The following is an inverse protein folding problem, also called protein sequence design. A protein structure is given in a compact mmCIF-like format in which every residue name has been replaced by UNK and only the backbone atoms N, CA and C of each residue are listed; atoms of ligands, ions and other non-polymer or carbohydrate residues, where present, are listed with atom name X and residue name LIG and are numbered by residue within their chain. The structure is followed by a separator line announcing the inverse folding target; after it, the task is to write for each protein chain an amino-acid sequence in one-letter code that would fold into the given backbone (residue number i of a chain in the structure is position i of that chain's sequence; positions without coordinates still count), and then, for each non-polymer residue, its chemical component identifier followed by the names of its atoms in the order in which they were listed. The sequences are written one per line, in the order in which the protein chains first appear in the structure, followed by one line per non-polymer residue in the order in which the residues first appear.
data_IF_531672242094
#
_entry.id   IF_531672242094
#
_cell.length_a   1.000
_cell.length_b   1.000
_cell.length_c   1.000
_cell.angle_alpha   90.00
_cell.angle_beta   90.00
_cell.angle_gamma   90.00
#
_symmetry.space_group_name_H-M   'P 1'
#
loop_
_entity.id
_entity.type
_entity.pdbx_description
1 polymer ?
#
# COMPACT_ATOMS: atom_id res chain seq x y z
N UNK A 1 -13.21 5.72 -16.85
CA UNK A 1 -11.96 5.52 -15.71
C UNK A 1 -10.79 5.50 -16.05
N UNK A 2 -10.36 6.65 -14.89
CA UNK A 2 -8.92 7.40 -15.09
C UNK A 2 -8.01 6.38 -14.59
N UNK A 3 -6.79 7.02 -15.19
CA UNK A 3 -5.37 6.40 -15.41
C UNK A 3 -5.41 5.82 -13.54
N UNK A 4 -5.70 6.77 -12.49
CA UNK A 4 -5.45 6.71 -11.75
C UNK A 4 -6.27 5.59 -11.20
N UNK A 5 -7.45 5.39 -11.37
CA UNK A 5 -8.70 4.14 -11.18
C UNK A 5 -7.94 3.14 -11.79
N UNK A 6 -7.82 2.85 -13.13
CA UNK A 6 -7.15 1.39 -13.52
C UNK A 6 -6.05 1.08 -12.68
N UNK A 7 -5.19 2.22 -12.05
CA UNK A 7 -3.92 1.05 -11.48
C UNK A 7 -4.50 1.05 -9.97
N UNK A 8 -4.77 1.73 -9.67
CA UNK A 8 -5.66 1.12 -8.13
C UNK A 8 -6.52 -0.23 -8.17
N UNK A 9 -7.40 -0.66 -9.37
CA UNK A 9 -7.80 -1.40 -9.34
C UNK A 9 -7.00 -2.59 -9.49
N UNK A 10 -6.10 -2.53 -10.04
CA UNK A 10 -4.97 -3.38 -10.19
C UNK A 10 -3.98 -3.50 -8.73
N UNK A 11 -4.01 -2.62 -7.63
CA UNK A 11 -3.14 -2.79 -6.40
C UNK A 11 -4.84 -3.68 -5.84
N UNK A 12 -5.88 -3.02 -5.81
CA UNK A 12 -7.12 -3.96 -4.99
C UNK A 12 -6.77 -5.52 -5.42
N UNK A 13 -6.50 -6.09 -6.79
CA UNK A 13 -6.50 -7.21 -6.73
C UNK A 13 -5.47 -7.76 -6.10
N UNK A 14 -4.24 -7.07 -5.87
CA UNK A 14 -3.10 -7.38 -4.76
C UNK A 14 -4.20 -7.47 -3.84
N UNK A 15 -4.54 -6.87 -3.53
CA UNK A 15 -5.12 -6.67 -1.79
C UNK A 15 -6.66 -8.08 -1.60
N UNK A 16 -6.52 -8.34 -2.81
CA UNK A 16 -7.69 -9.56 -2.92
C UNK A 16 -6.93 -11.01 -2.99
N UNK A 17 -5.47 -11.32 -3.65
CA UNK A 17 -4.47 -12.28 -3.07
C UNK A 17 -4.27 -12.31 -1.25
N UNK A 18 -4.08 -10.92 -0.85
CA UNK A 18 -3.91 -11.01 0.78
C UNK A 18 -4.92 -11.80 1.57
N UNK A 19 -6.04 -11.40 0.83
CA UNK A 19 -7.65 -11.43 1.30
C UNK A 19 -7.46 -13.09 1.77
N UNK A 20 -7.03 -13.51 0.34
CA UNK A 20 -7.47 -15.15 0.07
C UNK A 20 -6.57 -16.04 1.38
N UNK A 21 -5.46 -15.41 1.81
CA UNK A 21 -4.50 -15.74 2.66
C UNK A 21 -5.11 -15.45 4.06
N UNK A 22 -6.07 -14.70 4.13
CA UNK A 22 -6.22 -14.46 6.02
C UNK A 22 -5.52 -13.31 6.34
N UNK A 23 -5.08 -12.92 5.39
CA UNK A 23 -4.20 -11.57 5.59
C UNK A 23 -5.39 -10.54 5.21
N UNK A 24 -4.40 -9.06 6.31
CA UNK A 24 -5.57 -8.04 5.99
C UNK A 24 -5.21 -7.71 4.37
N UNK A 25 -5.97 -7.12 3.83
CA UNK A 25 -6.36 -7.02 2.31
C UNK A 25 -5.85 -5.56 2.08
N UNK A 26 -4.23 -5.41 2.00
CA UNK A 26 -3.62 -4.40 1.26
C UNK A 26 -3.04 -4.86 -0.02
N UNK A 27 -2.59 -4.04 -0.94
CA UNK A 27 -2.53 -4.53 -2.14
C UNK A 27 -1.80 -3.16 -2.91
N UNK A 28 -0.52 -3.13 -3.21
CA UNK A 28 0.22 -2.07 -3.49
C UNK A 28 0.72 -2.76 -5.11
N UNK A 29 0.72 -1.36 -6.28
CA UNK A 29 1.63 -1.38 -7.33
C UNK A 29 2.50 -0.26 -7.55
N UNK A 30 3.65 -0.39 -8.12
CA UNK A 30 4.47 0.93 -8.72
C UNK A 30 4.43 0.91 -10.10
N UNK A 31 4.10 1.68 -11.04
CA UNK A 31 4.40 1.74 -12.08
C UNK A 31 5.14 2.84 -12.90
N UNK A 32 6.02 2.48 -13.49
CA UNK A 32 6.90 3.43 -14.44
C UNK A 32 6.25 4.07 -16.00
N UNK A 33 6.46 5.34 -16.53
CA UNK A 33 5.68 5.68 -17.46
C UNK A 33 3.70 5.29 -17.77
N UNK A 34 3.71 4.06 -18.18
CA UNK A 34 2.22 3.39 -18.40
C UNK A 34 1.71 2.15 -17.98
N UNK A 35 3.28 1.47 -17.38
CA UNK A 35 3.44 0.17 -17.29
C UNK A 35 3.69 0.10 -15.59
N UNK A 36 2.83 -1.44 -15.60
CA UNK A 36 2.61 -1.84 -14.15
C UNK A 36 4.74 -1.88 -14.00
N UNK A 37 5.19 -2.52 -13.10
CA UNK A 37 6.87 -2.52 -12.80
C UNK A 37 6.67 -3.70 -11.88
N UNK A 38 5.87 -3.34 -10.71
CA UNK A 38 6.07 -4.12 -9.38
C UNK A 38 4.97 -4.25 -8.62
N UNK A 39 4.48 -5.12 -8.35
CA UNK A 39 3.24 -6.06 -7.71
C UNK A 39 3.78 -6.30 -6.03
N UNK A 40 2.82 -5.80 -5.19
CA UNK A 40 2.72 -6.39 -3.71
C UNK A 40 1.56 -6.43 -2.82
N UNK A 41 1.53 -7.23 -2.02
CA UNK A 41 0.91 -7.82 -1.03
C UNK A 41 0.92 -8.05 0.22
N UNK A 42 0.34 -7.76 1.13
CA UNK A 42 0.44 -7.77 2.64
C UNK A 42 0.84 -9.54 2.83
N UNK A 43 1.48 -10.20 3.44
CA UNK A 43 1.75 -11.37 3.73
C UNK A 43 2.96 -11.38 5.36
N UNK A 44 2.18 -10.68 5.90
CA UNK A 44 2.86 -10.06 7.63
C UNK A 44 2.84 -11.85 8.46
N UNK A 45 1.38 -12.41 8.22
CA UNK A 45 1.44 -13.50 8.83
C UNK A 45 1.95 -14.84 8.55
N UNK A 46 1.55 -14.54 7.02
CA UNK A 46 1.61 -15.93 6.28
C UNK A 46 3.75 -16.02 5.97
N UNK A 47 4.05 -14.54 6.32
CA UNK A 47 6.16 -15.04 6.14
C UNK A 47 6.53 -15.02 7.18
N UNK A 48 5.97 -14.58 8.13
CA UNK A 48 6.07 -14.98 9.93
C UNK A 48 7.01 -13.48 9.77
N UNK A 49 6.80 -12.32 9.00
CA UNK A 49 7.97 -11.08 8.67
C UNK A 49 7.20 -9.95 8.91
N UNK A 50 7.68 -8.66 10.08
CA UNK A 50 7.01 -7.68 10.45
C UNK A 50 7.06 -7.17 9.13
N UNK A 51 8.66 -7.24 8.10
CA UNK A 51 8.85 -6.55 6.90
C UNK A 51 7.66 -6.80 5.60
N UNK A 52 6.73 -7.71 5.69
CA UNK A 52 6.22 -8.26 4.68
C UNK A 52 5.37 -7.27 4.57
N UNK A 53 5.09 -5.86 3.91
CA UNK A 53 4.06 -5.19 3.61
C UNK A 53 4.15 -4.85 2.22
N UNK A 54 2.83 -5.18 1.96
CA UNK A 54 2.67 -4.46 0.19
C UNK A 54 3.68 -3.55 -0.56
N UNK A 55 3.68 -2.56 0.28
CA UNK A 55 4.48 -1.16 -0.30
C UNK A 55 5.95 -1.51 -0.53
N UNK A 56 6.61 -2.75 0.91
CA UNK A 56 8.24 -3.13 1.07
C UNK A 56 8.31 -3.88 -0.34
N UNK A 57 7.33 -4.87 -0.32
CA UNK A 57 7.56 -5.97 -1.72
C UNK A 57 7.48 -5.17 -3.01
N UNK A 58 6.47 -4.58 -3.34
CA UNK A 58 6.74 -3.59 -4.25
C UNK A 58 7.83 -3.08 -4.63
N UNK A 59 8.28 -2.18 -4.10
CA UNK A 59 9.80 -1.42 -3.78
C UNK A 59 10.79 -2.13 -4.41
N UNK A 60 10.88 -3.23 -2.97
CA UNK A 60 12.13 -4.13 -3.81
C UNK A 60 12.21 -4.67 -4.93
N UNK A 61 10.86 -5.18 -5.60
CA UNK A 61 10.90 -5.76 -6.83
C UNK A 61 11.27 -4.74 -8.27
N UNK A 62 10.49 -3.11 -7.88
CA UNK A 62 11.24 -2.39 -8.63
C UNK A 62 11.83 -2.07 -8.51
N UNK A 63 12.94 -2.16 -7.52
CA UNK A 63 14.49 -1.39 -7.73
C UNK A 63 15.16 -2.90 -8.37
N UNK A 64 14.76 -3.74 -7.98
CA UNK A 64 15.54 -5.36 -8.66
C UNK A 64 15.08 -5.01 -10.58
N UNK A 65 13.66 -4.68 -10.50
CA UNK A 65 13.66 -4.77 -11.41
C UNK A 65 14.29 -3.59 -12.82
N UNK A 66 14.45 -2.24 -12.02
CA UNK A 66 15.49 -0.94 -12.36
C UNK A 66 16.55 -1.26 -12.44
N UNK A 67 16.90 -2.02 -11.96
CA UNK A 67 18.80 -1.68 -11.34
C UNK A 67 19.18 -0.43 -10.80
N UNK A 68 18.46 0.04 -10.06
CA UNK A 68 18.54 1.24 -8.79
C UNK A 68 17.75 1.52 -8.04
N UNK A 69 18.27 1.94 -7.00
CA UNK A 69 17.33 2.21 -5.64
C UNK A 69 16.83 3.25 -5.44
N UNK A 70 16.62 4.41 -6.55
CA UNK A 70 15.90 5.50 -6.76
C UNK A 70 14.80 4.80 -7.67
N UNK A 71 13.39 5.28 -7.17
CA UNK A 71 12.42 5.18 -8.09
C UNK A 71 11.85 6.47 -8.04
N UNK A 72 12.13 7.54 -8.99
CA UNK A 72 12.13 8.92 -9.36
C UNK A 72 11.41 9.18 -10.27
N UNK A 73 11.19 8.04 -11.32
CA UNK A 73 10.03 7.97 -11.85
C UNK A 73 9.12 7.10 -12.27
N UNK A 74 8.79 6.88 -10.73
CA UNK A 74 7.70 5.88 -10.72
C UNK A 74 6.58 6.65 -9.91
N UNK A 75 5.31 6.02 -10.09
CA UNK A 75 3.97 6.42 -9.21
C UNK A 75 3.39 4.84 -8.71
N UNK A 76 3.40 4.98 -7.27
CA UNK A 76 3.00 3.57 -6.53
C UNK A 76 1.64 3.85 -5.61
N UNK A 77 0.68 3.42 -6.15
CA UNK A 77 -0.74 2.87 -6.04
C UNK A 77 -0.87 2.10 -4.70
N UNK A 78 -1.29 2.48 -3.52
CA UNK A 78 -1.91 1.47 -2.69
C UNK A 78 -3.28 1.57 -1.81
N UNK A 79 -3.90 0.29 -1.63
CA UNK A 79 -5.04 0.17 -1.32
C UNK A 79 -5.51 1.39 0.36
N UNK A 80 -4.31 1.18 1.00
CA UNK A 80 -4.40 1.58 2.22
C UNK A 80 -2.71 2.84 2.51
N UNK A 81 -3.39 3.89 3.20
CA UNK A 81 -2.50 4.85 3.89
C UNK A 81 -1.45 3.69 4.54
N UNK A 82 -0.14 3.91 3.61
CA UNK A 82 1.49 2.95 4.47
C UNK A 82 1.38 3.86 5.74
N UNK A 83 2.18 3.15 6.60
CA UNK A 83 2.22 2.72 7.95
C UNK A 83 3.88 4.12 7.87
N UNK A 84 4.24 3.66 8.98
CA UNK A 84 5.70 4.71 9.46
C UNK A 84 6.81 4.09 8.98
N UNK A 85 6.65 2.61 8.70
CA UNK A 85 7.90 1.76 7.96
C UNK A 85 8.10 1.89 6.66
N UNK A 86 6.67 1.81 5.87
CA UNK A 86 6.39 1.80 4.52
C UNK A 86 6.43 3.30 4.18
N UNK A 87 6.04 4.38 4.40
CA UNK A 87 6.37 5.51 4.36
C UNK A 87 7.46 6.18 4.26
N UNK A 88 7.87 5.77 5.10
CA UNK A 88 9.97 5.81 5.35
C UNK A 88 10.82 5.41 4.20
N UNK A 89 10.15 3.61 3.65
CA UNK A 89 10.82 3.47 2.26
C UNK A 89 10.31 4.41 1.34
N UNK A 90 9.16 4.61 1.08
CA UNK A 90 8.77 5.72 0.10
C UNK A 90 9.54 6.79 -0.40
N UNK A 91 9.60 7.17 1.03
CA UNK A 91 10.73 8.68 1.03
C UNK A 91 12.08 8.44 0.43
N UNK A 92 12.57 6.94 1.15
CA UNK A 92 13.93 6.59 0.81
C UNK A 92 14.38 6.43 -0.79
N UNK A 93 13.16 5.75 -1.09
CA UNK A 93 13.51 5.39 -2.52
C UNK A 93 13.06 6.65 -3.47
N UNK A 94 12.66 7.38 -3.01
CA UNK A 94 12.59 8.71 -3.89
C UNK A 94 11.62 8.82 -4.73
N UNK A 95 10.63 7.76 -4.52
CA UNK A 95 8.95 7.97 -5.05
C UNK A 95 8.31 9.24 -5.36
N UNK A 96 8.12 9.67 -6.44
CA UNK A 96 7.43 11.08 -6.48
C UNK A 96 5.99 11.29 -6.16
N UNK A 97 5.33 10.88 -6.70
CA UNK A 97 3.90 10.56 -6.28
C UNK A 97 3.57 9.02 -5.49
N UNK A 98 2.26 9.01 -4.86
CA UNK A 98 2.22 7.58 -4.08
C UNK A 98 -0.05 8.54 -4.25
N UNK A 99 -0.53 7.42 -4.96
CA UNK A 99 -2.08 7.57 -4.98
C UNK A 99 -2.55 6.56 -3.79
N UNK A 100 -3.28 6.75 -2.54
CA UNK A 100 -3.67 6.49 -2.13
C UNK A 100 -5.61 5.98 -1.54
N UNK A 101 -6.03 4.96 -1.45
CA UNK A 101 -7.03 4.28 -1.92
C UNK A 101 -7.95 5.05 -0.35
N UNK A 102 -7.61 4.17 0.27
CA UNK A 102 -8.32 4.61 2.24
C UNK A 102 -7.22 5.14 2.76
N UNK A 103 -7.50 5.97 4.09
CA UNK A 103 -6.57 6.12 5.18
C UNK A 103 -6.87 5.03 6.35
N UNK A 104 -5.51 5.46 6.96
CA UNK A 104 -5.71 4.86 7.93
C UNK A 104 -5.74 5.48 9.62
N UNK A 105 -6.74 5.87 10.29
CA UNK A 105 -5.98 6.91 11.15
C UNK A 105 -6.08 6.32 12.61
N UNK A 106 -5.71 4.66 12.55
CA UNK A 106 -4.86 4.25 13.49
C UNK A 106 -3.48 4.22 13.53
N UNK A 107 -3.03 4.06 12.17
CA UNK A 107 -1.97 3.48 12.00
C UNK A 107 -0.96 4.59 10.42
N UNK A 108 -1.64 4.86 10.28
CA UNK A 108 -1.61 5.64 9.07
C UNK A 108 -0.54 6.93 9.03
N UNK A 109 0.69 6.92 8.06
CA UNK A 109 1.91 8.00 8.62
C UNK A 109 1.96 8.83 6.73
N UNK A 110 1.09 9.20 6.23
CA UNK A 110 0.37 10.06 5.12
C UNK A 110 -0.43 11.08 5.55
N UNK A 111 -0.31 11.24 6.64
CA UNK A 111 -1.78 12.33 6.84
C UNK A 111 -2.69 11.85 8.23
N UNK A 112 -2.60 11.00 8.15
CA UNK A 112 -3.52 10.48 9.49
C UNK A 112 -2.75 10.71 10.88
N UNK A 113 -1.78 9.99 11.20
CA UNK A 113 -1.22 10.19 12.74
C UNK A 113 -0.42 11.33 12.38
N UNK A 114 0.38 11.29 11.08
CA UNK A 114 1.61 12.00 10.78
C UNK A 114 1.17 12.01 9.29
N UNK A 115 2.11 13.17 8.93
CA UNK A 115 2.56 12.90 7.63
C UNK A 115 4.30 12.64 7.07
N UNK A 116 4.60 11.75 7.19
CA UNK A 116 6.21 11.20 6.74
C UNK A 116 6.25 11.72 4.98
N UNK A 117 5.35 11.56 4.52
CA UNK A 117 6.22 12.00 2.85
C UNK A 117 5.98 13.57 2.54
N UNK A 118 5.28 14.27 3.39
CA UNK A 118 5.66 15.68 3.17
C UNK A 118 6.65 16.43 4.16
N UNK A 119 7.17 15.87 5.02
CA UNK A 119 7.97 16.40 6.33
C UNK A 119 9.26 17.60 5.37
N UNK A 120 8.80 18.75 5.73
CA UNK A 120 9.77 19.32 5.32
C UNK A 120 11.22 18.98 5.77
N UNK A 121 11.69 18.34 7.03
CA UNK A 121 13.25 18.08 7.32
C UNK A 121 13.72 16.93 6.40
N UNK A 122 12.87 16.25 6.18
CA UNK A 122 13.30 14.89 5.21
C UNK A 122 13.51 15.91 3.43
N UNK A 123 14.67 15.21 2.59
CA UNK A 123 15.51 15.47 1.58
C UNK A 123 14.54 15.36 0.37
N UNK A 124 13.09 14.67 0.69
CA UNK A 124 12.46 13.92 -0.31
C UNK A 124 10.58 14.51 -0.21
N UNK A 125 10.29 15.35 -0.62
CA UNK A 125 8.42 15.09 -0.36
C UNK A 125 7.92 14.61 -1.77
N UNK A 126 6.69 13.88 -1.52
CA UNK A 126 5.99 13.06 -2.28
C UNK A 126 4.73 13.72 -2.48
N UNK A 127 4.62 13.78 -3.81
CA UNK A 127 2.82 14.17 -3.82
C UNK A 127 2.25 12.58 -3.47
N UNK A 128 0.69 13.39 -2.53
CA UNK A 128 -0.24 12.37 -2.55
C UNK A 128 -1.60 12.95 -2.96
N UNK A 129 -2.47 11.81 -3.82
CA UNK A 129 -3.73 12.04 -4.18
C UNK A 129 -4.32 10.58 -3.34
N UNK A 130 -5.85 10.88 -2.58
CA UNK A 130 -6.26 9.89 -2.16
C UNK A 130 -7.51 10.01 -2.40
N UNK A 131 -8.27 8.70 -1.81
CA UNK A 131 -9.48 8.74 -2.04
C UNK A 131 -9.82 8.22 -3.45
N UNK A 132 -9.19 7.59 -4.29
CA UNK A 132 -8.92 6.84 -5.68
C UNK A 132 -9.98 5.02 -5.22
N UNK A 133 -10.93 5.51 -5.44
CA UNK A 133 -11.48 3.64 -5.24
C UNK A 133 -11.68 3.63 -4.00
N UNK A 134 -12.02 5.08 -3.16
CA UNK A 134 -11.91 4.91 -1.63
C UNK A 134 -12.47 4.03 -1.05
N UNK A 135 -14.12 4.09 -1.28
CA UNK A 135 -14.99 3.04 -0.65
C UNK A 135 -14.73 1.73 -0.93
N UNK A 136 -14.44 1.26 -2.19
CA UNK A 136 -13.93 -0.02 -2.88
C UNK A 136 -12.78 -0.57 -1.65
N UNK A 137 -11.81 0.08 -0.78
CA UNK A 137 -10.77 -0.32 -0.37
C UNK A 137 -10.93 -0.43 1.04
N UNK A 138 -12.13 0.89 1.42
CA UNK A 138 -12.31 0.71 2.95
C UNK A 138 -13.65 -0.13 3.27
N UNK A 139 -14.43 -0.97 2.00
CA UNK A 139 -15.36 -1.40 2.56
C UNK A 139 -14.73 -3.04 2.30
N UNK A 140 -13.60 -3.21 1.76
CA UNK A 140 -12.91 -4.93 1.77
C UNK A 140 -12.16 -5.13 2.81
N UNK A 141 -11.73 -3.70 3.70
CA UNK A 141 -11.11 -3.77 4.90
C UNK A 141 -12.14 -4.15 6.02
N UNK A 142 -13.46 -3.42 6.15
CA UNK A 142 -14.56 -3.32 6.75
C UNK A 142 -15.03 -5.34 6.84
N UNK A 143 -14.99 -5.36 5.56
CA UNK A 143 -15.72 -7.11 5.10
C UNK A 143 -14.88 -7.82 6.17
N UNK A 144 -13.57 -7.93 6.30
CA UNK A 144 -12.09 -8.58 5.96
C UNK A 144 -12.48 -8.50 7.52
N UNK A 145 -12.36 -7.47 8.36
CA UNK A 145 -12.17 -7.56 9.79
C UNK A 145 -13.63 -8.05 10.64
N UNK A 146 -14.83 -7.58 10.17
CA UNK A 146 -15.93 -8.45 10.13
C UNK A 146 -16.13 -9.40 10.01
N UNK A 147 -15.40 -10.50 9.55
CA UNK A 147 -15.31 -12.20 9.17
C UNK A 147 -14.17 -12.02 10.39
N UNK A 148 -13.15 -11.99 10.31
CA UNK A 148 -12.19 -12.20 11.28
C UNK A 148 -12.73 -12.36 12.85
N UNK A 149 -13.84 -11.25 13.42
CA UNK A 149 -14.10 -11.09 14.51
C UNK A 149 -15.00 -13.07 14.35
N UNK A 150 -15.88 -12.80 13.44
CA UNK A 150 -17.24 -14.15 13.73
C UNK A 150 -16.29 -15.44 13.97
N UNK A 151 -15.28 -15.57 13.04
CA UNK A 151 -14.33 -16.60 13.23
C UNK A 151 -13.65 -16.77 14.81
N UNK A 152 -13.01 -15.53 15.50
CA UNK A 152 -12.87 -15.74 16.40
C UNK A 152 -13.85 -15.71 17.91
N UNK A 153 -14.99 -15.40 17.48
CA UNK A 153 -16.58 -16.33 18.05
C UNK A 153 -16.38 -17.88 18.01
N UNK A 154 -16.40 -17.81 16.76
CA UNK A 154 -16.87 -19.43 16.38
C UNK A 154 -15.76 -20.34 16.93
N UNK A 155 -14.29 -19.65 17.02
CA UNK A 155 -13.42 -19.98 18.12
C UNK A 155 -13.50 -20.02 19.81
N UNK A 156 -14.81 -19.31 20.32
CA UNK A 156 -14.39 -19.21 21.66
C UNK A 156 -13.70 -18.24 21.98
N UNK A 157 -13.28 -17.21 21.67
CA UNK A 157 -11.98 -16.17 21.60
C UNK A 157 -13.17 -14.45 21.71
#
# INVERSE_FOLDING_TARGET
MTQDEKYMKQAIKQAKKAYALDEVPIGCVIVAGDKIIARGYNRRNTDKNPLAHAELSAIRKASKKTGDWRLEECIMYVTLEPCQMCAGAIVQARIPRVVIGAMNPKAGCAGSIINLLQMQQFNHQVQTDIGICGDECSTMLSTFFKELREKRKLQGE
#
